data_IF_146764468939
#
_entry.id   IF_146764468939
#
_cell.length_a   1.000
_cell.length_b   1.000
_cell.length_c   1.000
_cell.angle_alpha   90.00
_cell.angle_beta   90.00
_cell.angle_gamma   90.00
#
_symmetry.space_group_name_H-M   'P 1'
#
loop_
_entity.id
_entity.type
_entity.pdbx_description
1 polymer ?
#
# COMPACT_ATOMS: atom_id res chain seq x y z
N UNK A 1 17.61 3.43 2.63
CA UNK A 1 17.31 2.61 2.30
C UNK A 1 16.34 2.37 0.90
N UNK A 2 15.27 3.12 1.09
CA UNK A 2 14.49 2.54 -0.31
C UNK A 2 15.05 2.93 -1.75
N UNK A 3 16.34 4.20 -1.69
CA UNK A 3 16.72 4.63 -2.82
C UNK A 3 17.42 3.53 -3.71
N UNK A 4 18.03 3.01 -2.45
CA UNK A 4 18.88 1.94 -3.08
C UNK A 4 18.41 0.72 -3.42
N UNK A 5 17.94 0.15 -2.68
CA UNK A 5 17.03 -0.86 -3.29
C UNK A 5 15.83 -0.94 -4.35
N UNK A 6 15.67 0.52 -4.98
CA UNK A 6 14.91 0.97 -5.82
C UNK A 6 16.16 0.95 -7.01
N UNK A 7 17.64 1.24 -6.93
CA UNK A 7 18.48 1.74 -7.55
C UNK A 7 18.83 0.15 -8.15
N UNK A 8 18.71 -0.67 -7.00
CA UNK A 8 19.52 -2.11 -7.88
C UNK A 8 18.62 -2.93 -8.33
N UNK A 9 17.11 -2.54 -8.07
CA UNK A 9 16.37 -3.19 -8.58
C UNK A 9 16.15 -2.91 -10.40
N UNK A 10 15.94 -1.36 -10.33
CA UNK A 10 15.89 -0.70 -11.73
C UNK A 10 17.27 -1.74 -12.63
N UNK A 11 18.22 -1.85 -12.27
CA UNK A 11 20.00 -1.92 -12.59
C UNK A 11 19.64 -3.42 -13.04
N UNK A 12 18.71 -4.23 -12.69
CA UNK A 12 18.61 -5.38 -13.10
C UNK A 12 17.84 -5.24 -14.88
N UNK A 13 17.24 -4.61 -14.74
CA UNK A 13 16.26 -4.41 -16.01
C UNK A 13 16.93 -3.29 -17.14
N UNK A 14 17.56 -2.08 -16.78
CA UNK A 14 17.84 -0.70 -17.68
C UNK A 14 19.10 -0.25 -16.75
N UNK A 15 19.50 -0.07 -17.63
CA UNK A 15 21.49 0.40 -17.20
C UNK A 15 21.37 2.12 -17.35
N UNK A 16 20.28 2.58 -17.87
CA UNK A 16 20.03 4.13 -18.09
C UNK A 16 19.94 5.00 -16.65
N UNK A 17 21.28 5.73 -15.97
CA UNK A 17 21.81 6.05 -14.95
C UNK A 17 20.35 7.91 -14.72
N UNK A 18 20.32 8.30 -15.82
CA UNK A 18 19.15 9.36 -16.13
C UNK A 18 18.11 9.06 -15.61
N UNK A 19 17.37 8.45 -16.57
CA UNK A 19 16.30 7.36 -16.02
C UNK A 19 16.10 7.02 -14.79
N UNK A 20 16.86 5.74 -13.94
CA UNK A 20 17.01 5.47 -12.96
C UNK A 20 16.69 6.89 -12.21
N UNK A 21 17.66 7.67 -12.10
CA UNK A 21 17.90 9.10 -10.94
C UNK A 21 16.13 9.67 -11.14
N UNK A 22 15.49 9.92 -12.29
CA UNK A 22 14.34 10.25 -12.70
C UNK A 22 12.97 10.14 -12.04
N UNK A 23 12.73 8.60 -12.21
CA UNK A 23 12.24 7.86 -11.71
C UNK A 23 12.22 7.36 -10.56
N UNK A 24 12.60 7.27 -9.58
CA UNK A 24 13.04 7.26 -7.99
C UNK A 24 13.19 9.21 -7.74
N UNK A 25 12.73 10.21 -8.68
CA UNK A 25 13.00 11.22 -7.84
C UNK A 25 11.04 11.87 -8.16
N UNK A 26 10.62 10.76 -9.04
CA UNK A 26 9.12 11.14 -9.59
C UNK A 26 8.14 10.57 -7.69
N UNK A 27 8.94 9.10 -7.42
CA UNK A 27 8.55 8.54 -6.95
C UNK A 27 8.59 9.08 -5.51
N UNK A 28 9.91 9.94 -5.23
CA UNK A 28 10.03 9.99 -3.83
C UNK A 28 8.72 11.76 -4.28
N UNK A 29 8.85 12.68 -5.07
CA UNK A 29 8.22 13.51 -5.34
C UNK A 29 6.51 12.82 -4.88
N UNK A 30 6.04 12.09 -5.09
CA UNK A 30 5.12 11.86 -5.34
C UNK A 30 4.61 11.40 -3.58
N UNK A 31 5.55 10.86 -3.25
CA UNK A 31 4.78 10.09 -1.46
C UNK A 31 5.63 11.25 -0.57
N UNK A 32 6.48 12.40 -1.06
CA UNK A 32 6.40 13.61 0.07
C UNK A 32 5.49 14.53 0.01
N UNK A 33 4.42 14.62 -0.62
CA UNK A 33 3.49 15.97 -0.53
C UNK A 33 3.11 16.12 0.88
N UNK A 34 3.20 17.55 1.40
CA UNK A 34 2.58 17.85 2.74
C UNK A 34 1.38 17.11 3.16
N UNK A 35 0.20 16.86 2.08
CA UNK A 35 -0.78 16.20 2.45
C UNK A 35 -0.79 15.09 2.59
N UNK A 36 0.24 14.20 2.69
CA UNK A 36 0.33 12.63 2.54
C UNK A 36 1.34 12.45 4.06
N UNK A 37 -0.35 12.05 5.00
CA UNK A 37 0.50 12.10 6.57
C UNK A 37 0.80 10.65 7.01
N UNK A 38 -0.09 9.62 6.04
CA UNK A 38 0.35 8.29 6.14
C UNK A 38 0.75 7.37 5.12
N UNK A 39 0.18 7.70 3.98
CA UNK A 39 0.89 7.33 2.29
C UNK A 39 2.06 7.63 1.73
N UNK A 40 3.18 7.63 2.66
CA UNK A 40 4.33 9.02 2.19
C UNK A 40 5.50 7.87 2.43
N UNK A 41 6.68 7.80 2.32
CA UNK A 41 8.12 7.09 1.95
C UNK A 41 7.33 6.24 3.08
N UNK A 42 7.37 6.19 4.45
CA UNK A 42 7.60 5.84 5.58
C UNK A 42 6.46 4.52 5.52
N UNK A 43 5.35 4.50 5.16
CA UNK A 43 4.80 3.63 4.26
C UNK A 43 5.22 2.81 3.81
N UNK A 44 6.23 3.05 2.35
CA UNK A 44 6.87 2.33 2.14
C UNK A 44 7.45 1.50 2.28
N UNK A 45 8.88 2.46 3.11
CA UNK A 45 9.52 1.46 4.62
C UNK A 45 8.84 0.25 5.41
N UNK A 46 7.59 0.44 5.62
CA UNK A 46 6.66 -0.83 6.47
C UNK A 46 6.07 -1.50 6.03
N UNK A 47 5.86 -1.97 4.69
CA UNK A 47 5.51 -2.65 3.49
C UNK A 47 6.89 -3.28 3.26
N UNK A 48 8.34 -2.74 2.98
CA UNK A 48 9.26 -3.58 3.09
C UNK A 48 9.90 -4.47 4.38
N UNK A 49 9.81 -3.82 5.82
CA UNK A 49 10.04 -4.00 6.51
C UNK A 49 8.37 -5.65 7.22
N UNK A 50 7.64 -5.68 6.52
CA UNK A 50 6.78 -6.43 6.77
C UNK A 50 6.94 -7.37 5.80
N UNK A 51 7.54 -7.75 4.43
CA UNK A 51 7.75 -8.58 3.47
C UNK A 51 9.29 -9.10 3.44
N UNK A 52 10.29 -8.22 3.73
CA UNK A 52 11.70 -8.89 3.80
C UNK A 52 11.92 -10.19 4.38
N UNK A 53 11.29 -10.59 5.76
CA UNK A 53 11.40 -11.75 6.39
C UNK A 53 10.67 -12.52 5.97
N UNK A 54 9.91 -12.77 4.93
CA UNK A 54 8.93 -13.97 4.31
C UNK A 54 9.64 -13.81 2.87
N UNK A 55 10.40 -12.94 1.86
CA UNK A 55 10.91 -12.67 0.49
C UNK A 55 10.94 -14.15 -0.35
N UNK A 56 11.67 -15.59 0.67
CA UNK A 56 11.65 -16.70 -0.05
C UNK A 56 10.29 -17.18 -0.63
N UNK A 57 9.21 -16.96 0.39
CA UNK A 57 8.25 -17.45 -0.47
C UNK A 57 7.48 -16.49 -1.31
N UNK A 58 7.99 -15.50 -2.12
CA UNK A 58 7.74 -15.07 -3.14
C UNK A 58 8.24 -15.65 -4.42
N UNK A 59 7.23 -16.01 -5.32
CA UNK A 59 7.70 -16.31 -6.76
C UNK A 59 8.35 -14.88 -7.62
N UNK A 60 7.73 -13.75 -7.31
CA UNK A 60 8.31 -12.75 -8.59
C UNK A 60 8.57 -11.68 -7.48
N UNK A 61 9.38 -11.54 -6.64
CA UNK A 61 10.16 -10.55 -6.06
C UNK A 61 10.39 -9.72 -6.26
N UNK A 62 10.88 -9.02 -7.62
CA UNK A 62 10.69 -8.06 -8.47
C UNK A 62 9.78 -7.13 -8.72
N UNK A 63 8.65 -7.91 -9.16
CA UNK A 63 7.24 -7.22 -9.74
C UNK A 63 6.75 -6.79 -8.32
N UNK A 64 7.00 -7.16 -7.06
CA UNK A 64 6.19 -7.23 -6.08
C UNK A 64 7.08 -6.02 -5.56
N UNK A 65 7.92 -5.73 -5.18
CA UNK A 65 8.91 -4.20 -5.33
C UNK A 65 8.11 -3.43 -6.32
N UNK A 66 7.70 -3.20 -7.10
CA UNK A 66 7.71 -2.23 -8.21
C UNK A 66 6.05 -2.09 -7.57
N UNK A 67 5.48 -2.77 -7.02
CA UNK A 67 3.98 -2.95 -6.96
C UNK A 67 4.14 -1.76 -5.74
N UNK A 68 5.12 -1.89 -5.00
CA UNK A 68 5.56 -1.31 -3.57
C UNK A 68 5.51 -0.21 -3.73
N UNK A 69 6.58 0.26 -5.06
CA UNK A 69 6.67 2.01 -5.10
C UNK A 69 5.94 2.30 -6.00
N UNK A 70 4.74 1.59 -6.58
CA UNK A 70 3.93 2.29 -7.02
C UNK A 70 2.06 2.63 -6.70
N UNK A 71 1.86 1.28 -6.02
CA UNK A 71 0.41 0.96 -5.59
C UNK A 71 0.14 2.45 -5.25
N UNK A 72 0.44 3.16 -4.57
CA UNK A 72 0.11 4.84 -3.68
C UNK A 72 0.52 6.07 -4.33
N UNK A 73 1.56 5.79 -5.91
CA UNK A 73 2.27 6.77 -5.83
C UNK A 73 1.07 7.96 -6.46
N UNK A 74 0.15 7.59 -6.89
CA UNK A 74 -1.39 8.53 -7.38
C UNK A 74 -2.28 8.12 -6.42
N UNK A 75 -2.23 9.21 -5.61
CA UNK A 75 -2.64 9.43 -4.34
C UNK A 75 -3.91 10.84 -4.22
N UNK A 76 -5.25 10.64 -4.16
CA UNK A 76 -6.12 11.97 -3.84
C UNK A 76 -7.15 11.46 -3.37
N UNK A 77 -7.30 12.07 -2.20
CA UNK A 77 -8.43 11.67 -1.19
C UNK A 77 -10.17 11.85 -1.43
N UNK A 78 -10.34 12.68 -2.64
CA UNK A 78 -11.18 13.25 -3.62
C UNK A 78 -11.41 12.28 -4.61
N UNK A 79 -10.58 11.60 -4.69
CA UNK A 79 -10.63 10.89 -6.40
C UNK A 79 -11.04 8.95 -5.65
N UNK A 80 -11.61 7.66 -6.44
CA UNK A 80 -11.99 6.74 -6.71
C UNK A 80 -11.36 6.06 -7.41
N UNK A 81 -10.22 6.53 -7.91
CA UNK A 81 -9.70 5.83 -8.82
C UNK A 81 -8.55 6.07 -8.83
N UNK A 82 -7.47 6.14 -7.95
CA UNK A 82 -6.42 6.42 -7.18
C UNK A 82 -5.61 5.58 -7.72
N UNK A 83 -6.16 4.14 -7.45
CA UNK A 83 -5.67 2.39 -7.86
C UNK A 83 -5.20 2.60 -9.48
N UNK A 84 -6.09 2.67 -10.27
CA UNK A 84 -5.84 2.60 -11.72
C UNK A 84 -5.14 3.51 -11.71
N UNK A 85 -5.57 4.68 -11.69
CA UNK A 85 -4.33 5.89 -12.17
C UNK A 85 -2.77 5.39 -11.41
N UNK A 86 -2.30 4.94 -10.41
CA UNK A 86 -1.32 4.22 -10.19
C UNK A 86 -1.04 3.06 -11.09
N UNK A 87 -1.59 2.41 -10.86
CA UNK A 87 -1.12 1.07 -12.24
C UNK A 87 -0.87 1.62 -13.61
N UNK A 88 -1.93 2.63 -14.03
CA UNK A 88 -1.61 3.47 -15.38
C UNK A 88 -0.43 3.70 -15.49
N UNK A 89 0.20 4.54 -14.43
CA UNK A 89 1.53 5.18 -14.33
C UNK A 89 2.41 3.97 -14.01
N UNK A 90 2.46 3.38 -13.24
CA UNK A 90 3.27 2.38 -13.22
C UNK A 90 3.95 1.18 -14.56
N UNK A 91 2.89 1.20 -15.48
CA UNK A 91 2.71 0.08 -16.50
C UNK A 91 3.69 0.99 -17.31
N UNK A 92 3.59 2.47 -17.85
CA UNK A 92 3.97 4.19 -18.38
C UNK A 92 5.29 3.91 -17.87
N UNK A 93 5.80 3.53 -16.24
CA UNK A 93 7.14 3.24 -16.26
C UNK A 93 8.02 1.99 -16.21
N UNK A 94 7.25 1.36 -16.10
CA UNK A 94 7.60 -0.25 -15.99
C UNK A 94 8.17 -0.54 -17.87
N UNK A 95 7.34 -0.11 -19.10
CA UNK A 95 7.51 -0.26 -20.07
C UNK A 95 8.88 0.74 -20.30
N UNK A 96 9.38 2.01 -19.96
CA UNK A 96 10.11 2.75 -20.27
C UNK A 96 11.76 2.15 -19.99
N UNK A 97 11.43 1.27 -18.80
CA UNK A 97 12.56 0.41 -18.59
C UNK A 97 12.62 -1.25 -19.13
N UNK A 98 11.92 -1.74 -20.01
CA UNK A 98 11.78 -2.29 -20.34
C UNK A 98 11.88 -3.72 -20.19
N UNK A 99 10.89 -3.40 -18.84
CA UNK A 99 10.44 -4.17 -18.19
C UNK A 99 9.58 -5.74 -18.76
N UNK A 100 9.52 -6.78 -18.48
CA UNK A 100 8.74 -7.70 -19.62
C UNK A 100 7.56 -7.73 -19.40
N UNK A 101 6.59 -7.79 -20.31
CA UNK A 101 5.07 -7.60 -20.67
C UNK A 101 4.77 -8.09 -19.53
N UNK A 102 4.37 -9.63 -19.45
CA UNK A 102 3.88 -10.34 -18.47
C UNK A 102 4.18 -10.07 -16.96
N UNK A 103 5.30 -9.32 -16.65
CA UNK A 103 5.70 -8.66 -15.15
C UNK A 103 4.66 -7.54 -15.08
N UNK A 104 4.88 -6.55 -16.47
CA UNK A 104 4.26 -5.24 -16.22
C UNK A 104 2.35 -5.46 -15.43
N UNK A 105 1.95 -6.38 -16.65
CA UNK A 105 0.59 -6.88 -16.01
C UNK A 105 0.54 -7.39 -14.67
N UNK A 106 1.52 -8.76 -14.72
CA UNK A 106 1.37 -8.51 -13.06
C UNK A 106 1.10 -7.71 -11.96
N UNK A 107 1.76 -6.69 -12.17
CA UNK A 107 2.54 -5.40 -11.50
C UNK A 107 1.31 -4.54 -11.07
N UNK A 108 0.51 -3.95 -12.65
CA UNK A 108 -0.50 -4.11 -12.95
C UNK A 108 -2.15 -4.57 -11.78
N UNK A 109 -1.96 -5.91 -11.52
CA UNK A 109 -3.40 -6.77 -11.60
C UNK A 109 -3.09 -6.24 -9.48
N UNK A 110 -1.44 -6.36 -8.91
CA UNK A 110 -1.33 -6.30 -7.76
C UNK A 110 -2.08 -5.12 -7.48
N UNK A 111 -1.38 -4.20 -8.07
CA UNK A 111 -2.00 -2.53 -7.75
C UNK A 111 -3.31 -2.36 -7.64
N UNK A 112 -4.20 -2.73 -8.47
CA UNK A 112 -5.16 -3.18 -8.42
C UNK A 112 -6.35 -3.45 -7.42
N UNK A 113 -5.17 -4.96 -7.12
CA UNK A 113 -5.73 -5.58 -6.04
C UNK A 113 -6.10 -4.58 -4.77
N UNK A 114 -5.53 -3.67 -4.35
CA UNK A 114 -5.21 -3.06 -2.68
C UNK A 114 -6.75 -2.06 -3.08
N UNK A 115 -7.23 -2.13 -4.16
CA UNK A 115 -8.97 -0.94 -3.69
C UNK A 115 -9.49 -1.96 -2.92
N UNK A 116 -9.56 -3.22 -3.42
CA UNK A 116 -10.30 -4.14 -2.45
C UNK A 116 -10.56 -5.12 -1.11
N UNK A 117 -8.94 -5.25 -1.42
CA UNK A 117 -8.29 -6.44 -0.83
C UNK A 117 -8.59 -7.68 -0.71
N UNK A 118 -9.48 -7.94 -2.18
CA UNK A 118 -9.81 -9.54 -1.95
C UNK A 118 -8.54 -9.97 -2.24
N UNK A 119 -9.46 -11.86 -2.04
CA UNK A 119 -8.08 -13.08 -2.50
C UNK A 119 -7.97 -12.79 -3.75
N UNK A 120 -6.06 -13.30 -4.00
CA UNK A 120 -6.06 -13.04 -5.42
C UNK A 120 -4.99 -14.21 -5.82
N UNK A 121 -4.08 -14.61 -6.03
CA UNK A 121 -2.83 -15.29 -6.05
C UNK A 121 -1.66 -14.69 -5.18
N UNK A 122 -1.29 -15.93 -4.34
CA UNK A 122 -0.26 -15.89 -3.68
C UNK A 122 0.76 -14.85 -3.59
N UNK A 123 1.64 -14.54 -4.31
CA UNK A 123 1.92 -13.03 -4.50
C UNK A 123 1.72 -11.92 -3.81
N UNK A 124 0.47 -11.46 -4.54
CA UNK A 124 -0.73 -10.37 -4.17
C UNK A 124 -0.91 -10.48 -3.31
N UNK A 125 -1.37 -11.36 -2.26
CA UNK A 125 -2.08 -11.82 -1.37
C UNK A 125 -1.50 -11.47 -0.40
N UNK A 126 0.19 -11.70 -0.31
CA UNK A 126 1.50 -11.11 0.71
C UNK A 126 1.23 -9.71 0.62
N UNK A 127 1.41 -8.93 -0.42
CA UNK A 127 1.68 -7.51 -0.82
C UNK A 127 0.26 -6.95 -0.31
N UNK A 128 -0.97 -7.28 -0.08
CA UNK A 128 -2.03 -6.49 0.24
C UNK A 128 -2.12 -6.72 1.54
N UNK A 129 -1.58 -7.96 2.20
CA UNK A 129 -1.59 -7.94 3.32
C UNK A 129 -0.49 -7.22 3.78
N UNK A 130 0.34 -7.15 3.51
CA UNK A 130 1.60 -6.25 4.39
C UNK A 130 1.04 -4.62 4.00
N UNK A 131 -0.04 -4.14 3.03
CA UNK A 131 -0.29 -3.39 3.07
C UNK A 131 -1.33 -2.73 3.98
N UNK A 132 -2.25 -3.71 4.44
CA UNK A 132 -3.23 -3.70 5.54
C UNK A 132 -2.32 -4.14 7.20
N UNK A 133 -1.10 -4.41 7.20
CA UNK A 133 0.07 -4.91 8.35
C UNK A 133 -0.26 -3.68 9.53
N UNK A 134 -0.50 -2.61 9.47
CA UNK A 134 -0.71 -1.28 9.78
C UNK A 134 -2.46 -1.37 11.07
N UNK A 135 -2.97 -2.10 10.80
CA UNK A 135 -4.81 -2.71 11.34
C UNK A 135 -4.22 -3.00 12.29
N UNK A 136 -2.89 -3.99 12.36
CA UNK A 136 -2.75 -5.15 13.39
C UNK A 136 -1.86 -4.75 14.23
N UNK A 137 -1.17 -3.42 14.32
CA UNK A 137 0.12 -2.80 15.02
C UNK A 137 -0.54 -2.79 16.47
N UNK A 138 0.42 -2.30 17.30
CA UNK A 138 -0.27 -2.03 18.97
C UNK A 138 -1.15 -0.91 18.83
N UNK A 139 -2.14 -0.61 19.38
CA UNK A 139 -2.76 0.33 19.57
C UNK A 139 -2.61 2.13 19.52
N UNK A 140 -1.42 1.92 20.24
CA UNK A 140 -0.73 3.64 20.18
C UNK A 140 -0.11 3.54 18.57
N UNK A 141 0.47 2.58 17.58
CA UNK A 141 0.96 2.72 16.33
C UNK A 141 -0.40 2.95 15.71
N UNK A 142 -1.36 1.81 15.92
CA UNK A 142 -2.91 1.58 15.33
C UNK A 142 -3.32 3.57 15.52
N UNK A 143 -3.26 3.92 16.62
CA UNK A 143 -3.77 5.63 16.90
C UNK A 143 -3.37 6.37 16.30
N UNK A 144 -1.98 6.52 15.81
CA UNK A 144 -1.39 7.30 15.06
C UNK A 144 -1.90 7.26 13.78
N UNK A 145 -1.66 6.52 13.06
CA UNK A 145 -2.37 5.67 12.07
C UNK A 145 -3.75 6.39 11.78
N UNK A 146 -4.95 6.34 12.55
CA UNK A 146 -6.01 6.84 11.77
C UNK A 146 -6.34 8.51 12.12
N UNK A 147 -5.44 9.01 12.89
CA UNK A 147 -5.02 10.01 13.25
C UNK A 147 -4.47 10.95 12.24
N UNK A 148 -3.37 10.35 11.51
CA UNK A 148 -3.27 10.49 10.20
C UNK A 148 -3.73 10.27 8.86
N UNK A 149 -4.69 9.48 8.79
CA UNK A 149 -5.87 9.52 7.82
C UNK A 149 -6.94 10.70 8.07
N UNK A 150 -6.99 10.98 9.61
CA UNK A 150 -8.41 11.65 9.33
C UNK A 150 -7.63 13.48 8.86
N UNK A 151 -5.84 13.49 9.06
CA UNK A 151 -5.32 14.63 8.68
C UNK A 151 -5.32 14.60 6.85
N UNK A 152 -5.00 13.58 6.19
CA UNK A 152 -5.50 13.27 4.77
C UNK A 152 -6.22 13.80 4.43
N UNK A 153 -8.04 13.34 5.15
CA UNK A 153 -9.23 13.43 4.40
C UNK A 153 -9.69 15.03 5.03
N UNK A 154 -8.87 15.53 5.53
CA UNK A 154 -9.14 17.04 6.53
C UNK A 154 -10.09 17.90 5.18
N UNK A 155 -10.05 17.62 3.99
CA UNK A 155 -10.96 18.66 3.27
C UNK A 155 -12.54 18.10 3.47
N UNK A 156 -12.74 17.47 3.95
CA UNK A 156 -14.10 16.72 4.33
C UNK A 156 -14.58 17.06 5.93
N UNK A 157 -15.87 17.63 5.99
CA UNK A 157 -16.10 17.81 7.54
C UNK A 157 -16.23 16.62 8.30
N UNK A 158 -16.28 17.12 9.42
CA UNK A 158 -16.24 15.41 10.79
C UNK A 158 -17.32 14.55 10.12
N UNK A 159 -18.32 15.00 9.95
CA UNK A 159 -19.95 14.06 9.46
C UNK A 159 -19.58 13.41 8.39
N UNK A 160 -18.95 13.76 7.66
CA UNK A 160 -18.72 13.59 5.90
C UNK A 160 -17.61 12.45 5.81
N UNK A 161 -16.50 12.80 6.93
CA UNK A 161 -15.45 11.60 7.47
C UNK A 161 -15.90 10.67 7.80
N UNK A 162 -16.40 10.84 9.36
CA UNK A 162 -17.04 9.69 10.56
C UNK A 162 -17.61 8.79 9.49
N UNK A 163 -18.71 9.45 8.73
CA UNK A 163 -19.69 8.06 7.62
C UNK A 163 -19.11 7.75 6.59
N UNK A 164 -18.05 8.02 6.17
CA UNK A 164 -16.98 7.21 5.23
C UNK A 164 -16.17 6.07 6.03
N UNK A 165 -14.84 6.34 7.29
CA UNK A 165 -14.38 6.22 7.93
C UNK A 165 -15.29 4.80 8.70
N UNK A 166 -16.32 5.01 9.09
CA UNK A 166 -17.36 3.58 9.71
C UNK A 166 -17.59 3.13 8.77
N UNK A 167 -17.90 3.46 7.46
CA UNK A 167 -18.33 2.17 6.19
C UNK A 167 -16.73 1.55 5.83
N UNK A 168 -15.45 2.14 5.89
CA UNK A 168 -14.28 0.96 5.49
C UNK A 168 -14.05 0.27 6.52
N UNK A 169 -14.05 0.64 7.89
CA UNK A 169 -13.90 -0.21 9.06
C UNK A 169 -14.59 -1.22 9.13
N UNK A 170 -15.85 -1.26 9.18
CA UNK A 170 -17.38 -2.47 8.82
C UNK A 170 -16.74 -3.15 7.60
N UNK A 171 -16.38 -2.47 6.35
CA UNK A 171 -15.88 -3.21 5.85
C UNK A 171 -14.99 -4.47 6.10
N UNK A 172 -14.33 -3.85 6.25
CA UNK A 172 -12.68 -5.00 6.85
C UNK A 172 -13.40 -5.88 8.08
N UNK A 173 -14.35 -5.79 8.92
CA UNK A 173 -14.43 -6.52 10.12
C UNK A 173 -15.61 -7.06 9.38
N UNK A 174 -16.20 -7.23 8.33
CA UNK A 174 -17.29 -8.23 7.64
C UNK A 174 -16.70 -9.20 6.86
N UNK A 175 -15.17 -8.88 6.24
CA UNK A 175 -14.24 -9.94 5.88
C UNK A 175 -14.48 -11.24 7.08
N UNK A 176 -14.54 -12.21 6.45
CA UNK A 176 -14.38 -13.66 7.58
C UNK A 176 -12.86 -13.27 7.66
N UNK A 177 -12.11 -13.14 6.90
CA UNK A 177 -10.41 -12.80 7.26
C UNK A 177 -9.98 -11.75 6.21
N UNK A 178 -9.71 -10.02 7.71
CA UNK A 178 -8.82 -9.22 6.69
C UNK A 178 -7.47 -9.39 5.93
N UNK A 179 -6.42 -10.59 6.71
CA UNK A 179 -5.93 -10.95 6.05
C UNK A 179 -5.84 -11.38 5.20
N UNK A 180 -5.27 -12.21 3.68
CA UNK A 180 -5.37 -13.45 3.37
C UNK A 180 -4.62 -14.93 3.66
N UNK A 181 -3.55 -14.62 3.87
CA UNK A 181 -2.01 -15.79 4.39
C UNK A 181 -2.37 -15.60 5.76
N UNK A 182 -1.79 -17.31 6.26
CA UNK A 182 -1.85 -17.71 7.21
C UNK A 182 -0.70 -17.35 7.56
N UNK A 183 -0.01 -16.40 7.20
CA UNK A 183 1.22 -16.08 8.08
C UNK A 183 0.37 -14.76 8.50
N UNK A 184 0.11 -13.60 8.07
CA UNK A 184 0.01 -12.52 8.60
C UNK A 184 -1.53 -12.10 9.54
N UNK A 185 -2.51 -13.33 8.72
CA UNK A 185 -3.66 -13.95 10.15
C UNK A 185 -2.66 -13.86 11.13
N UNK A 186 -2.12 -15.06 11.63
CA UNK A 186 -1.57 -15.40 12.98
C UNK A 186 -1.19 -14.16 13.48
N UNK A 187 -0.35 -13.31 12.66
CA UNK A 187 0.55 -12.08 13.19
C UNK A 187 -0.18 -11.07 13.73
N UNK A 188 -1.69 -10.73 13.19
CA UNK A 188 -2.14 -9.58 13.23
C UNK A 188 -3.62 -9.66 13.35
N UNK A 189 -4.64 -10.51 12.56
CA UNK A 189 -5.60 -11.18 12.64
C UNK A 189 -6.75 -10.43 14.09
N UNK A 190 -6.27 -10.69 15.09
CA UNK A 190 -7.01 -10.23 15.96
C UNK A 190 -6.90 -9.56 16.86
N UNK A 191 -5.34 -8.71 16.82
CA UNK A 191 -5.01 -7.19 16.72
C UNK A 191 -5.89 -6.24 16.07
N UNK A 192 -6.07 -6.59 14.89
CA UNK A 192 -6.80 -5.26 13.87
C UNK A 192 -7.73 -5.42 13.97
N UNK A 193 -8.75 -6.97 14.53
CA UNK A 193 -10.24 -6.29 14.85
C UNK A 193 -10.32 -5.66 15.93
N UNK A 194 -9.71 -5.69 17.16
CA UNK A 194 -9.28 -5.32 18.34
C UNK A 194 -9.38 -3.59 17.87
N UNK A 195 -8.24 -3.34 17.13
CA UNK A 195 -8.13 -1.90 16.81
C UNK A 195 -9.32 -1.67 15.94
N UNK A 196 -9.89 -2.37 14.42
CA UNK A 196 -10.98 -1.41 14.45
C UNK A 196 -12.31 -1.39 14.85
N UNK A 197 -12.47 -2.28 15.75
CA UNK A 197 -13.80 -2.44 17.08
C UNK A 197 -13.52 -0.92 17.91
N UNK A 198 -12.50 -0.56 18.65
CA UNK A 198 -12.14 0.60 19.07
C UNK A 198 -12.25 1.68 18.36
N UNK A 199 -12.11 1.75 17.61
CA UNK A 199 -11.97 2.92 16.31
C UNK A 199 -13.34 3.21 16.07
N UNK A 200 -14.05 2.21 15.85
CA UNK A 200 -15.92 2.57 15.60
C UNK A 200 -16.05 2.89 17.06
N UNK A 201 -16.29 2.48 18.07
CA UNK A 201 -16.67 3.25 19.10
C UNK A 201 -16.05 4.24 19.90
N UNK A 202 -14.93 4.99 19.29
CA UNK A 202 -14.34 6.36 19.03
C UNK A 202 -15.05 7.35 18.30
N UNK A 203 -15.52 7.24 17.14
CA UNK A 203 -16.41 7.40 16.03
C UNK A 203 -17.75 7.41 16.38
N UNK A 204 -18.33 6.60 16.86
CA UNK A 204 -19.51 6.39 17.55
C UNK A 204 -20.10 7.04 19.05
N UNK A 205 -19.23 8.07 19.50
CA UNK A 205 -18.99 9.15 20.58
C UNK A 205 -19.30 10.39 20.18
#
# INVERSE_FOLDING_TARGET
MLQQNFNSLFQKYNQDISLQVKLWLEIKKNHSSKKRHYHNLSHLENLFEELIPIKQEFEDWDTIQFSIYYHDIVYKTTRSDNEEKSAQLAVERLEQISYPEDKIQKCKRQILATKLHAVADPDTNLFTDADLSILGKSWEVYATYYQQIRKEYSIYPDFMYTNGRKKALQHFLDMEYIFKTSYFQNKYESQARRNLEKELQILGK
#
